data_IF_180219292666
#
_entry.id   IF_180219292666
#
_cell.length_a   1.000
_cell.length_b   1.000
_cell.length_c   1.000
_cell.angle_alpha   90.00
_cell.angle_beta   90.00
_cell.angle_gamma   90.00
#
_symmetry.space_group_name_H-M   'P 1'
#
loop_
_entity.id
_entity.type
_entity.pdbx_description
1 polymer ?
#
# COMPACT_ATOMS: atom_id res chain seq x y z
N UNK A 1 21.23 -8.35 -5.60
CA UNK A 1 19.86 -8.25 -5.66
C UNK A 1 19.52 -6.94 -6.78
N UNK A 2 18.68 -6.59 -7.93
CA UNK A 2 18.79 -5.45 -8.53
C UNK A 2 17.13 -4.92 -7.60
N UNK A 3 17.18 -3.51 -7.96
CA UNK A 3 16.43 -2.18 -7.08
C UNK A 3 14.92 -2.90 -7.62
N UNK A 4 14.92 -3.50 -8.79
CA UNK A 4 13.45 -4.29 -9.85
C UNK A 4 12.86 -5.77 -8.52
N UNK A 5 14.11 -6.45 -8.20
CA UNK A 5 14.12 -7.73 -7.31
C UNK A 5 13.36 -7.25 -6.57
N UNK A 6 13.75 -6.30 -5.34
CA UNK A 6 13.72 -5.79 -3.88
C UNK A 6 12.43 -5.62 -3.93
N UNK A 7 12.14 -4.44 -5.43
CA UNK A 7 10.41 -3.95 -4.84
C UNK A 7 9.67 -5.05 -5.26
N UNK A 8 9.78 -6.23 -6.25
CA UNK A 8 8.68 -7.14 -5.22
C UNK A 8 8.38 -7.84 -4.73
N UNK A 9 9.97 -7.80 -4.11
CA UNK A 9 9.82 -8.84 -2.45
C UNK A 9 8.87 -7.75 -1.69
N UNK A 10 9.28 -6.60 -1.56
CA UNK A 10 8.00 -5.47 -1.13
C UNK A 10 6.53 -5.80 -1.33
N UNK A 11 6.53 -5.37 -2.50
CA UNK A 11 5.36 -5.80 -3.31
C UNK A 11 4.65 -7.25 -2.80
N UNK A 12 5.12 -8.36 -2.77
CA UNK A 12 4.70 -9.54 -2.02
C UNK A 12 4.08 -9.20 -0.54
N UNK A 13 5.36 -9.00 -0.06
CA UNK A 13 4.90 -8.68 1.52
C UNK A 13 3.63 -7.72 1.67
N UNK A 14 3.10 -6.80 0.75
CA UNK A 14 2.09 -5.75 1.04
C UNK A 14 1.07 -6.97 0.48
N UNK A 15 0.91 -7.86 -0.75
CA UNK A 15 -0.09 -8.23 -0.93
C UNK A 15 -0.88 -8.71 -0.64
N UNK A 16 -0.60 -9.82 0.32
CA UNK A 16 -1.56 -10.75 1.17
C UNK A 16 -2.04 -10.46 2.61
N UNK A 17 -1.28 -8.81 3.43
CA UNK A 17 -1.39 -8.10 4.36
C UNK A 17 -2.60 -7.46 4.45
N UNK A 18 -2.45 -6.84 3.05
CA UNK A 18 -3.19 -4.95 3.16
C UNK A 18 -4.57 -5.26 2.06
N UNK A 19 -5.13 -5.08 2.99
CA UNK A 19 -6.64 -4.87 2.17
C UNK A 19 -7.46 -3.81 1.79
N UNK A 20 -8.71 -3.72 1.38
CA UNK A 20 -9.35 -2.77 0.71
C UNK A 20 -10.61 -3.38 1.48
N UNK A 21 -11.93 -2.44 2.82
CA UNK A 21 -12.27 -2.83 3.39
C UNK A 21 -13.28 -1.98 2.85
N UNK A 22 -14.54 -2.51 1.67
CA UNK A 22 -16.03 -2.24 1.48
C UNK A 22 -17.17 -3.09 2.14
N UNK A 23 -18.32 -2.54 2.56
CA UNK A 23 -18.90 -3.44 3.27
C UNK A 23 -18.69 -4.52 3.71
N UNK A 24 -17.92 -4.93 4.37
CA UNK A 24 -17.56 -6.19 4.60
C UNK A 24 -16.67 -6.98 3.90
N UNK A 25 -16.61 -7.20 2.49
CA UNK A 25 -15.68 -7.52 1.59
C UNK A 25 -14.13 -7.27 1.50
N UNK A 26 -13.48 -8.03 2.26
CA UNK A 26 -11.88 -7.71 1.54
C UNK A 26 -11.80 -7.90 -0.11
N UNK A 27 -11.13 -7.03 -0.24
CA UNK A 27 -9.92 -7.02 -1.59
C UNK A 27 -8.84 -6.84 -1.60
N UNK A 28 -8.20 -7.70 -1.35
CA UNK A 28 -6.62 -7.85 -1.05
C UNK A 28 -6.08 -6.83 -1.96
N UNK A 29 -5.02 -5.97 -1.74
CA UNK A 29 -4.06 -5.44 -2.49
C UNK A 29 -3.52 -6.06 -3.79
N UNK A 30 -2.99 -7.15 -3.69
CA UNK A 30 -2.82 -8.66 -4.41
C UNK A 30 -4.05 -7.95 -5.50
N UNK A 31 -5.08 -8.81 -5.30
CA UNK A 31 -6.40 -8.68 -6.54
C UNK A 31 -6.28 -7.02 -6.95
N UNK A 32 -6.28 -6.62 -6.26
CA UNK A 32 -6.53 -5.09 -6.90
C UNK A 32 -5.39 -4.42 -7.25
N UNK A 33 -4.14 -5.32 -7.42
CA UNK A 33 -3.14 -4.99 -8.22
C UNK A 33 -2.17 -3.80 -7.82
N UNK A 34 -2.61 -3.30 -6.60
CA UNK A 34 -2.43 -2.07 -5.75
C UNK A 34 -1.03 -2.32 -4.94
N UNK A 35 -0.48 -3.68 -4.91
CA UNK A 35 0.45 -3.83 -4.18
C UNK A 35 1.93 -3.27 -4.84
N UNK A 36 1.87 -3.66 -6.09
CA UNK A 36 3.03 -2.89 -7.10
C UNK A 36 3.50 -1.75 -6.90
N UNK A 37 2.21 -0.74 -7.25
CA UNK A 37 2.74 0.86 -7.60
C UNK A 37 2.86 1.30 -6.36
N UNK A 38 2.05 0.35 -4.63
CA UNK A 38 2.85 1.23 -3.52
C UNK A 38 4.19 0.78 -2.90
N UNK A 39 4.29 -0.44 -3.40
CA UNK A 39 5.49 -1.10 -2.84
C UNK A 39 7.06 0.30 -3.96
N UNK A 40 6.62 0.47 -5.04
CA UNK A 40 7.37 1.44 -5.82
C UNK A 40 7.34 2.96 -5.16
N UNK A 41 6.26 3.50 -4.94
CA UNK A 41 6.34 4.39 -4.04
C UNK A 41 7.15 4.24 -2.98
N UNK A 42 6.52 3.49 -1.77
CA UNK A 42 7.55 3.33 -0.70
C UNK A 42 8.88 2.95 -0.90
N UNK A 43 9.95 1.58 -1.48
CA UNK A 43 10.90 1.69 -1.84
C UNK A 43 11.75 2.63 -1.36
N UNK A 44 11.80 3.50 -2.00
CA UNK A 44 12.84 4.63 -2.80
C UNK A 44 12.86 5.97 -1.03
N UNK A 45 11.79 5.57 -0.40
CA UNK A 45 11.83 6.57 1.03
C UNK A 45 12.36 5.62 2.09
N UNK A 46 12.74 3.86 2.19
CA UNK A 46 12.69 3.41 3.22
C UNK A 46 14.45 3.56 3.86
N UNK A 47 15.18 4.04 2.80
CA UNK A 47 16.59 4.57 2.91
C UNK A 47 16.43 5.60 4.44
N UNK A 48 15.62 6.67 4.16
CA UNK A 48 15.54 7.84 4.70
C UNK A 48 14.60 7.58 6.26
N UNK A 49 14.22 6.32 6.43
CA UNK A 49 13.20 6.19 7.60
C UNK A 49 11.57 5.88 7.36
N UNK A 50 10.86 5.63 7.62
CA UNK A 50 9.66 5.50 7.11
C UNK A 50 8.33 5.65 8.37
N UNK A 51 7.57 6.43 8.24
CA UNK A 51 6.90 7.08 9.87
C UNK A 51 5.25 6.69 9.19
N UNK A 52 4.36 6.58 10.20
CA UNK A 52 2.83 6.40 10.07
C UNK A 52 2.24 7.78 9.10
N UNK A 53 3.36 8.83 9.22
CA UNK A 53 2.53 10.31 8.22
C UNK A 53 2.74 10.05 6.79
N UNK A 54 3.82 9.19 6.81
CA UNK A 54 4.40 9.28 4.67
C UNK A 54 3.59 7.68 4.52
N UNK A 55 2.87 6.62 5.42
CA UNK A 55 2.56 5.46 4.80
C UNK A 55 0.84 6.88 4.43
N UNK A 56 0.52 7.45 5.30
CA UNK A 56 -1.10 8.25 5.15
C UNK A 56 -0.72 8.97 4.11
N UNK A 57 0.16 9.48 4.20
CA UNK A 57 0.49 10.97 2.89
C UNK A 57 0.60 9.68 1.70
N UNK A 58 1.41 8.90 1.15
CA UNK A 58 1.56 7.88 0.19
C UNK A 58 -0.45 7.14 -0.30
N UNK A 59 -1.16 7.01 0.91
CA UNK A 59 -2.08 6.32 0.69
C UNK A 59 -3.04 7.36 0.34
N UNK A 60 -3.29 9.09 0.85
CA UNK A 60 -4.24 9.66 0.31
C UNK A 60 -3.97 10.31 -0.82
N UNK A 61 -2.51 10.48 -1.29
CA UNK A 61 -2.11 10.50 -2.95
C UNK A 61 -2.55 9.30 -4.05
N UNK A 62 -3.09 8.26 -3.67
CA UNK A 62 -3.39 7.12 -4.26
C UNK A 62 -4.90 7.33 -4.58
N UNK A 63 -5.27 8.08 -5.12
CA UNK A 63 -6.64 8.25 -5.82
C UNK A 63 -7.12 6.87 -6.30
N UNK A 64 -8.47 5.87 -6.02
CA UNK A 64 -8.74 5.08 -6.56
C UNK A 64 -10.13 5.55 -7.25
N UNK A 65 -10.24 5.02 -8.42
CA UNK A 65 -11.73 5.25 -9.54
C UNK A 65 -12.85 4.40 -8.98
N UNK A 66 -13.78 4.86 -8.24
CA UNK A 66 -15.13 4.05 -8.15
C UNK A 66 -16.37 4.10 -8.68
N UNK A 67 -16.84 2.78 -9.01
CA UNK A 67 -18.54 3.17 -9.52
C UNK A 67 -18.10 3.06 -11.43
N UNK A 68 -17.54 2.43 -11.79
CA UNK A 68 -16.88 2.80 -13.57
C UNK A 68 -15.75 3.85 -13.84
N UNK A 69 -15.40 5.20 -12.77
CA UNK A 69 -14.66 6.22 -12.97
C UNK A 69 -15.69 7.28 -12.49
N UNK A 70 -17.13 7.26 -12.35
CA UNK A 70 -17.61 8.25 -11.77
C UNK A 70 -17.09 8.91 -10.51
N UNK A 71 -16.57 8.35 -9.72
CA UNK A 71 -15.66 9.15 -8.45
C UNK A 71 -14.43 8.46 -8.48
N UNK A 72 -13.48 9.45 -8.01
CA UNK A 72 -12.22 8.92 -7.19
C UNK A 72 -12.26 9.14 -5.69
N UNK A 73 -11.66 7.95 -4.84
CA UNK A 73 -11.51 8.32 -3.26
C UNK A 73 -9.84 7.95 -3.14
N UNK A 74 -9.35 8.43 -1.83
CA UNK A 74 -8.22 8.66 -1.92
C UNK A 74 -8.08 6.85 -1.18
N UNK A 75 -7.30 6.09 -1.47
CA UNK A 75 -6.85 5.03 -1.23
C UNK A 75 -6.79 4.43 0.85
N UNK A 76 -6.43 5.87 1.28
CA UNK A 76 -6.69 5.63 3.07
C UNK A 76 -8.04 5.10 3.38
N UNK A 77 -9.11 5.67 2.61
CA UNK A 77 -10.58 5.99 2.95
C UNK A 77 -10.98 4.58 2.62
N UNK A 78 -10.01 3.44 2.23
CA UNK A 78 -10.64 2.00 1.53
C UNK A 78 -9.91 1.50 2.54
N UNK A 79 -8.77 1.72 3.08
CA UNK A 79 -8.10 0.92 3.53
C UNK A 79 -8.13 1.15 5.24
N UNK A 80 -8.40 -0.03 6.29
CA UNK A 80 -9.14 0.41 7.58
C UNK A 80 -7.69 0.52 8.35
N UNK A 81 -7.36 1.38 9.34
CA UNK A 81 -6.51 1.62 10.20
C UNK A 81 -5.49 0.53 10.78
N UNK A 82 -6.33 -0.61 10.80
CA UNK A 82 -5.35 -2.29 11.06
C UNK A 82 -4.64 -1.90 9.93
N UNK A 83 -4.79 -2.10 8.61
CA UNK A 83 -4.15 -2.56 7.07
C UNK A 83 -2.84 -1.39 7.70
N UNK A 84 -3.28 -0.02 8.07
CA UNK A 84 -2.42 0.96 8.21
C UNK A 84 -1.67 0.89 8.84
N UNK A 85 -1.59 0.12 9.67
CA UNK A 85 -0.50 -0.03 10.79
C UNK A 85 0.10 -1.43 10.29
N UNK A 86 -0.22 -2.35 9.59
CA UNK A 86 0.02 -3.51 9.20
C UNK A 86 1.43 -3.41 8.22
N UNK A 87 0.88 -2.00 6.89
CA UNK A 87 1.93 -1.69 5.96
C UNK A 87 2.61 -1.32 6.76
N UNK A 88 2.89 -0.28 7.64
CA UNK A 88 3.61 0.66 8.41
C UNK A 88 4.61 -0.77 8.85
N UNK A 89 4.23 -1.41 9.72
CA UNK A 89 5.24 -2.35 10.26
C UNK A 89 5.90 -3.91 9.03
N UNK A 90 5.71 -3.62 8.07
CA UNK A 90 5.69 -4.48 6.91
C UNK A 90 7.34 -3.99 6.35
N UNK A 91 7.12 -1.97 6.71
CA UNK A 91 7.47 -1.09 5.40
C UNK A 91 9.20 -0.96 6.65
N UNK A 92 8.61 -1.00 7.50
CA UNK A 92 9.82 -0.79 8.88
C UNK A 92 10.89 -2.16 9.20
N UNK A 93 10.27 -3.61 9.06
CA UNK A 93 10.92 -4.68 9.19
C UNK A 93 11.50 -4.95 7.71
N UNK A 94 11.05 -4.31 6.67
CA UNK A 94 12.21 -4.81 5.57
C UNK A 94 13.57 -4.44 5.16
N UNK A 95 14.26 -5.11 4.89
CA UNK A 95 15.62 -5.23 5.08
C UNK A 95 16.28 -4.48 3.20
N UNK A 96 16.11 -3.37 3.09
CA UNK A 96 16.49 -2.51 2.10
C UNK A 96 17.75 -2.90 1.37
#
# INVERSE_FOLDING_TARGET
MSTTERIEQLAAAIAEDVYIDIAKWHLYLNDAHLHRPLAEKFYPMLPDGITSADVVKVLNGTMIAIGGGNREIPLSDLIPKSCQNRLLTILEDFEY
#
